data_IF_569899360467
#
_entry.id   IF_569899360467
#
_cell.length_a   1.000
_cell.length_b   1.000
_cell.length_c   1.000
_cell.angle_alpha   90.00
_cell.angle_beta   90.00
_cell.angle_gamma   90.00
#
_symmetry.space_group_name_H-M   'P 1'
#
loop_
_entity.id
_entity.type
_entity.pdbx_description
1 polymer ?
#
# COMPACT_ATOMS: atom_id res chain seq x y z
N UNK A 1 7.80 -9.72 -3.48
CA UNK A 1 8.59 -8.91 -2.80
C UNK A 1 7.60 -8.05 -2.65
N UNK A 2 6.54 -7.92 -1.97
CA UNK A 2 5.44 -6.85 -0.85
C UNK A 2 5.45 -6.79 0.19
N UNK A 3 6.47 -7.73 1.49
CA UNK A 3 6.86 -7.06 2.75
C UNK A 3 7.19 -5.50 2.93
N UNK A 4 8.20 -5.57 1.57
CA UNK A 4 8.87 -3.43 1.87
C UNK A 4 7.60 -2.58 2.17
N UNK A 5 6.69 -2.78 0.86
CA UNK A 5 5.43 -1.55 1.03
C UNK A 5 4.65 -1.76 1.86
N UNK A 6 4.09 -2.49 2.16
CA UNK A 6 3.46 -2.82 3.64
C UNK A 6 3.99 -2.22 4.92
N UNK A 7 4.98 -2.27 5.07
CA UNK A 7 5.93 -1.96 6.13
C UNK A 7 5.79 -0.35 6.30
N UNK A 8 6.30 0.19 4.99
CA UNK A 8 6.60 1.74 5.03
C UNK A 8 5.21 2.20 5.34
N UNK A 9 4.50 1.66 4.54
CA UNK A 9 3.09 1.90 4.88
C UNK A 9 2.55 2.02 6.08
N UNK A 10 2.84 1.52 6.68
CA UNK A 10 2.19 1.15 8.79
C UNK A 10 3.53 1.96 9.31
N UNK A 11 4.23 2.55 8.56
CA UNK A 11 5.46 3.52 9.53
C UNK A 11 4.70 4.44 8.57
N UNK A 12 4.37 5.21 7.80
CA UNK A 12 3.78 6.42 7.25
C UNK A 12 2.37 6.66 8.10
N UNK A 13 1.95 5.55 7.93
CA UNK A 13 0.24 6.06 8.87
C UNK A 13 0.78 5.98 10.29
N UNK A 14 1.71 5.79 10.74
CA UNK A 14 1.64 5.46 12.17
C UNK A 14 1.16 4.74 13.38
N UNK A 15 0.00 3.69 12.99
CA UNK A 15 -0.67 2.84 12.93
C UNK A 15 -0.54 1.72 12.51
N UNK A 16 -1.21 0.17 12.95
CA UNK A 16 -1.53 -0.99 12.73
C UNK A 16 -2.15 -1.05 11.59
N UNK A 17 -1.84 -1.29 10.55
CA UNK A 17 -2.61 -2.11 9.32
C UNK A 17 -2.83 -3.15 9.07
N UNK A 18 -3.88 -4.10 8.75
CA UNK A 18 -3.68 -5.52 8.51
C UNK A 18 -3.93 -5.64 6.98
N UNK A 19 -2.65 -6.40 6.67
CA UNK A 19 -2.53 -6.92 5.08
C UNK A 19 -3.32 -8.17 4.78
N UNK A 20 -4.28 -8.10 3.62
CA UNK A 20 -4.87 -9.79 3.42
C UNK A 20 -3.91 -10.04 2.64
N UNK A 21 -2.88 -11.18 2.48
CA UNK A 21 -2.10 -11.73 1.10
C UNK A 21 -2.83 -12.39 -0.10
N UNK A 22 -4.44 -12.44 -0.09
CA UNK A 22 -4.79 -13.45 -1.09
C UNK A 22 -5.59 -12.16 -1.64
N UNK A 23 -5.51 -11.25 -1.47
CA UNK A 23 -6.28 -9.96 -2.20
C UNK A 23 -5.60 -8.86 -2.82
N UNK A 24 -4.07 -8.94 -1.89
CA UNK A 24 -3.19 -7.96 -2.27
C UNK A 24 -3.64 -6.41 -1.07
N UNK A 25 -4.50 -6.67 -0.44
CA UNK A 25 -5.01 -5.58 0.07
C UNK A 25 -4.80 -5.27 1.25
N UNK A 26 -5.26 -3.55 1.50
CA UNK A 26 -5.58 -3.59 3.46
C UNK A 26 -6.97 -3.57 3.96
N UNK A 27 -7.50 -4.67 4.62
CA UNK A 27 -8.80 -4.83 4.94
C UNK A 27 -9.36 -3.60 5.62
N UNK A 28 -10.35 -3.16 5.21
CA UNK A 28 -10.83 -1.98 5.50
C UNK A 28 -10.31 -0.56 5.80
N UNK A 29 -9.74 -0.44 4.79
CA UNK A 29 -8.69 0.61 4.88
C UNK A 29 -8.26 1.27 3.65
N UNK A 30 -9.17 1.94 3.65
CA UNK A 30 -8.69 3.14 1.98
C UNK A 30 -7.79 4.17 1.97
N UNK A 31 -7.03 4.45 3.40
CA UNK A 31 -6.18 5.12 3.07
C UNK A 31 -4.90 4.32 3.16
N UNK A 32 -4.62 3.45 3.66
CA UNK A 32 -3.81 2.38 3.58
C UNK A 32 -2.97 1.78 1.79
N UNK A 33 -5.00 1.50 1.16
CA UNK A 33 -4.95 1.07 -0.14
C UNK A 33 -4.59 1.99 -1.31
N UNK A 34 -4.73 3.31 -1.03
CA UNK A 34 -4.23 4.44 -2.01
C UNK A 34 -2.64 4.79 -1.94
N UNK A 35 -2.11 4.55 -1.02
CA UNK A 35 -0.61 4.23 -0.99
C UNK A 35 0.42 3.04 -1.21
N UNK A 36 -0.75 2.16 -2.14
CA UNK A 36 0.05 0.66 -2.21
C UNK A 36 0.03 1.02 -3.47
N UNK A 37 -0.16 1.75 -4.34
CA UNK A 37 0.49 2.17 -5.56
C UNK A 37 1.52 4.32 -5.89
N UNK A 38 2.55 4.00 -6.10
CA UNK A 38 3.11 5.20 -6.06
C UNK A 38 2.40 6.54 -7.49
N UNK A 39 2.29 7.40 -7.52
CA UNK A 39 1.87 7.73 -8.64
C UNK A 39 3.27 7.99 -9.69
N UNK A 40 2.96 7.47 -10.90
CA UNK A 40 4.27 6.99 -12.01
C UNK A 40 4.23 8.38 -12.84
N UNK A 41 5.18 8.30 -13.30
CA UNK A 41 5.67 9.57 -13.68
C UNK A 41 5.18 9.42 -15.35
N UNK A 42 4.26 10.32 -16.59
CA UNK A 42 4.60 10.83 -17.65
C UNK A 42 5.88 10.47 -18.31
N UNK A 43 5.79 10.10 -19.30
CA UNK A 43 4.70 8.72 -20.49
C UNK A 43 4.73 7.55 -19.81
N UNK A 44 5.14 7.09 -18.88
CA UNK A 44 5.43 5.65 -17.91
C UNK A 44 4.10 5.57 -17.78
N UNK A 45 2.90 6.06 -17.55
CA UNK A 45 1.90 5.66 -16.77
C UNK A 45 1.12 4.18 -18.08
N UNK A 46 0.72 3.49 -17.87
CA UNK A 46 -0.25 2.54 -18.33
C UNK A 46 -1.17 2.69 -18.49
#
# INVERSE_FOLDING_TARGET
MTTNLAMDICLDLKRNVKWNPVNETFANDDEANKLRSRAMREPWRV
#
